data_IF_737574835255
#
_entry.id   IF_737574835255
#
_cell.length_a   1.000
_cell.length_b   1.000
_cell.length_c   1.000
_cell.angle_alpha   90.00
_cell.angle_beta   90.00
_cell.angle_gamma   90.00
#
_symmetry.space_group_name_H-M   'P 1'
#
loop_
_entity.id
_entity.type
_entity.pdbx_description
1 polymer ?
#
# COMPACT_ATOMS: atom_id res chain seq x y z
N UNK A 1 54.45 -18.52 69.41
CA UNK A 1 54.23 -19.49 67.94
C UNK A 1 52.75 -19.53 67.83
N UNK A 2 51.79 -18.67 67.54
CA UNK A 2 50.29 -18.85 67.25
C UNK A 2 49.67 -17.82 66.09
N UNK A 3 50.77 -16.28 65.93
CA UNK A 3 50.47 -15.23 65.26
C UNK A 3 50.72 -15.30 63.93
N UNK A 4 51.25 -16.28 63.58
CA UNK A 4 52.15 -16.02 61.85
C UNK A 4 50.64 -17.36 60.98
N UNK A 5 49.75 -17.76 61.76
CA UNK A 5 49.62 -19.53 60.97
C UNK A 5 47.53 -18.50 60.68
N UNK A 6 47.37 -17.54 61.11
CA UNK A 6 46.25 -17.12 60.90
C UNK A 6 45.89 -15.63 59.21
N UNK A 7 47.24 -15.30 59.55
CA UNK A 7 47.34 -14.25 57.97
C UNK A 7 47.34 -15.50 56.88
N UNK A 8 48.05 -16.58 56.85
CA UNK A 8 48.24 -17.19 55.76
C UNK A 8 46.87 -18.03 55.26
N UNK A 9 46.02 -18.37 56.27
CA UNK A 9 44.61 -18.80 55.86
C UNK A 9 43.52 -18.03 55.53
N UNK A 10 43.71 -16.60 55.46
CA UNK A 10 42.55 -15.46 55.16
C UNK A 10 43.06 -15.07 53.92
N UNK A 11 44.09 -15.70 53.14
CA UNK A 11 44.63 -15.16 51.51
C UNK A 11 43.85 -16.27 50.59
N UNK A 12 43.17 -17.07 51.19
CA UNK A 12 42.88 -18.41 50.21
C UNK A 12 41.27 -18.24 49.87
N UNK A 13 40.99 -17.48 50.35
CA UNK A 13 39.36 -17.54 50.07
C UNK A 13 38.80 -16.56 48.97
N UNK A 14 39.93 -16.09 47.89
CA UNK A 14 39.64 -14.56 46.76
C UNK A 14 39.51 -15.66 45.00
N UNK A 15 39.35 -16.77 45.01
CA UNK A 15 38.94 -17.02 43.33
C UNK A 15 38.35 -18.05 43.19
N UNK A 16 36.93 -17.67 43.57
CA UNK A 16 35.61 -18.33 42.79
C UNK A 16 34.95 -16.81 41.66
N UNK A 17 35.95 -16.81 40.41
CA UNK A 17 35.43 -15.68 39.87
C UNK A 17 34.16 -16.10 38.86
N UNK A 18 33.45 -15.12 38.75
CA UNK A 18 32.24 -15.28 38.45
C UNK A 18 32.57 -16.42 37.04
N UNK A 19 31.19 -17.30 37.42
CA UNK A 19 30.51 -18.10 37.04
C UNK A 19 28.69 -17.41 35.95
N UNK A 20 29.43 -16.79 35.19
CA UNK A 20 27.73 -16.01 34.39
C UNK A 20 26.66 -17.34 34.55
N UNK A 21 25.81 -16.24 35.26
CA UNK A 21 24.41 -17.58 35.17
C UNK A 21 24.16 -16.76 33.54
N UNK A 22 23.68 -18.18 32.71
CA UNK A 22 23.75 -18.38 31.37
C UNK A 22 21.75 -18.20 31.78
N UNK A 23 21.66 -17.47 31.68
CA UNK A 23 19.85 -17.35 31.42
C UNK A 23 19.81 -17.33 30.31
N UNK A 24 19.47 -18.92 29.78
CA UNK A 24 18.86 -19.54 28.65
C UNK A 24 16.97 -18.85 28.99
N UNK A 25 16.83 -17.75 28.19
CA UNK A 25 15.64 -16.90 28.08
C UNK A 25 15.12 -18.25 27.21
N UNK A 26 13.92 -19.16 27.38
CA UNK A 26 13.36 -19.19 26.47
C UNK A 26 12.85 -18.46 25.16
N UNK A 27 13.47 -18.45 24.24
CA UNK A 27 13.65 -17.89 23.21
C UNK A 27 12.02 -18.81 22.37
N UNK A 28 11.09 -18.88 23.37
CA UNK A 28 9.78 -19.07 22.39
C UNK A 28 9.77 -18.32 21.22
N UNK A 29 10.72 -18.68 20.27
CA UNK A 29 9.83 -17.86 19.38
C UNK A 29 8.48 -18.89 19.13
N UNK A 30 7.25 -18.14 19.61
CA UNK A 30 6.03 -17.95 18.81
C UNK A 30 6.05 -17.62 17.37
N UNK A 31 6.20 -18.72 16.79
CA UNK A 31 5.62 -18.24 15.51
C UNK A 31 4.55 -17.23 15.78
N UNK A 32 4.52 -15.84 15.52
CA UNK A 32 3.58 -15.18 15.48
C UNK A 32 2.92 -15.20 14.17
N UNK A 33 2.45 -16.37 14.14
CA UNK A 33 1.43 -16.73 13.49
C UNK A 33 -0.39 -16.37 13.56
N UNK A 34 -0.08 -15.04 13.15
CA UNK A 34 -1.12 -13.82 12.93
C UNK A 34 -2.28 -14.83 13.29
N UNK A 35 -3.56 -14.22 13.93
CA UNK A 35 -4.57 -15.11 13.63
C UNK A 35 -5.36 -15.30 12.27
N UNK A 36 -4.51 -14.15 11.80
CA UNK A 36 -5.58 -13.87 10.41
C UNK A 36 -5.00 -14.84 8.85
N UNK A 37 -4.06 -15.47 9.20
CA UNK A 37 -2.95 -16.64 8.20
C UNK A 37 -4.24 -17.16 7.53
N UNK A 38 -5.64 -17.10 7.71
CA UNK A 38 -6.61 -17.67 6.88
C UNK A 38 -7.43 -16.79 6.23
N UNK A 39 -7.17 -15.32 6.17
CA UNK A 39 -8.33 -14.55 5.46
C UNK A 39 -7.70 -14.16 4.05
N UNK A 40 -9.16 -13.28 3.17
CA UNK A 40 -8.52 -13.39 2.14
C UNK A 40 -7.79 -12.71 1.52
N UNK A 41 -6.95 -12.84 0.68
CA UNK A 41 -5.47 -12.24 0.23
C UNK A 41 -4.42 -12.19 0.92
N UNK A 42 -4.45 -13.56 1.86
CA UNK A 42 -2.79 -13.95 1.67
C UNK A 42 -2.65 -14.89 0.04
N UNK A 43 -1.72 -14.82 -0.40
CA UNK A 43 -1.54 -15.57 -1.74
C UNK A 43 -0.30 -16.30 -1.37
N UNK A 44 0.40 -17.55 -1.94
CA UNK A 44 1.20 -17.55 -2.49
C UNK A 44 1.90 -16.82 -3.20
N UNK A 45 3.33 -16.53 -3.49
CA UNK A 45 4.97 -17.68 -2.70
C UNK A 45 4.47 -16.65 -0.98
N UNK A 46 3.88 -15.87 -0.90
CA UNK A 46 4.38 -14.48 0.28
C UNK A 46 3.92 -14.92 1.59
N UNK A 47 2.63 -15.64 1.44
CA UNK A 47 1.59 -16.19 2.27
C UNK A 47 0.97 -14.97 3.28
N UNK A 48 0.89 -15.14 4.63
CA UNK A 48 0.90 -13.65 4.97
C UNK A 48 1.75 -12.55 5.57
N UNK A 49 1.58 -11.71 5.10
CA UNK A 49 2.66 -10.63 4.56
C UNK A 49 2.68 -9.65 5.70
N UNK A 50 3.09 -9.96 6.72
CA UNK A 50 2.72 -8.77 8.16
C UNK A 50 4.68 -8.52 8.73
N UNK A 51 5.66 -7.82 8.04
CA UNK A 51 6.73 -7.73 8.22
C UNK A 51 6.89 -6.66 9.81
N UNK A 52 6.22 -6.24 9.69
CA UNK A 52 6.23 -5.05 10.83
C UNK A 52 5.43 -5.34 12.08
N UNK A 53 4.76 -6.48 11.84
CA UNK A 53 3.76 -7.18 12.88
C UNK A 53 2.88 -6.27 13.74
N UNK A 54 1.94 -5.35 12.47
CA UNK A 54 0.97 -4.68 12.37
C UNK A 54 -0.29 -5.40 12.97
N UNK A 55 -0.32 -6.76 12.64
CA UNK A 55 -1.86 -7.51 13.04
C UNK A 55 -1.90 -8.20 14.29
N UNK A 56 -0.41 -8.01 14.99
CA UNK A 56 -0.15 -9.12 16.02
C UNK A 56 -0.77 -8.60 17.27
N UNK A 57 -1.33 -7.49 17.62
CA UNK A 57 -1.71 -6.80 18.61
C UNK A 57 -3.12 -6.05 18.45
N UNK A 58 -3.34 -6.40 17.65
CA UNK A 58 -4.40 -5.61 16.96
C UNK A 58 -6.17 -6.76 17.62
N UNK A 59 -7.13 -5.73 17.72
CA UNK A 59 -8.30 -6.17 17.66
C UNK A 59 -9.07 -6.90 16.20
N UNK A 60 -10.03 -7.40 16.17
CA UNK A 60 -10.31 -7.73 14.62
C UNK A 60 -11.40 -6.59 13.70
N UNK A 61 -11.99 -5.85 14.75
CA UNK A 61 -12.49 -4.41 14.33
C UNK A 61 -11.43 -3.40 13.46
N UNK A 62 -10.43 -3.19 13.98
CA UNK A 62 -9.63 -2.65 13.39
C UNK A 62 -8.72 -3.23 12.49
N UNK A 63 -8.38 -4.62 11.99
CA UNK A 63 -7.93 -5.57 11.25
C UNK A 63 -9.38 -4.90 10.00
N UNK A 64 -10.87 -5.13 10.36
CA UNK A 64 -11.62 -5.19 9.19
C UNK A 64 -11.51 -3.57 8.94
N UNK A 65 -11.34 -2.43 9.42
CA UNK A 65 -10.83 -1.06 9.40
C UNK A 65 -9.56 -0.73 7.81
N UNK A 66 -8.34 -1.88 8.44
CA UNK A 66 -7.11 -1.79 7.52
C UNK A 66 -7.54 -2.21 6.40
N UNK A 67 -8.48 -3.54 6.02
CA UNK A 67 -8.69 -4.26 5.18
C UNK A 67 -9.67 -3.45 4.06
N UNK A 68 -10.65 -2.76 4.79
CA UNK A 68 -12.03 -1.45 4.27
C UNK A 68 -10.34 -0.54 3.62
N UNK A 69 -9.64 0.41 4.49
CA UNK A 69 -8.69 1.23 3.74
C UNK A 69 -7.98 0.44 2.56
N UNK A 70 -7.38 -0.74 2.80
CA UNK A 70 -6.46 -1.26 1.74
C UNK A 70 -7.83 -1.41 0.06
N UNK A 71 -8.65 -1.55 0.56
CA UNK A 71 -9.99 -2.16 -0.41
C UNK A 71 -10.05 -0.22 -1.39
N UNK A 72 -10.21 0.14 -0.41
CA UNK A 72 -10.48 1.91 -0.34
C UNK A 72 -9.40 2.40 -1.29
N UNK A 73 -7.73 2.13 -1.16
CA UNK A 73 -7.00 3.07 -1.52
C UNK A 73 -6.58 2.19 -3.16
N UNK A 74 -6.89 0.55 -3.17
CA UNK A 74 -6.64 0.15 -3.93
C UNK A 74 -7.78 0.33 -5.43
N UNK A 75 -9.12 0.29 -5.51
CA UNK A 75 -9.86 0.68 -5.94
C UNK A 75 -9.71 1.93 -6.43
N UNK A 76 -9.09 3.21 -5.76
CA UNK A 76 -8.56 4.52 -6.02
C UNK A 76 -7.66 4.41 -7.16
N UNK A 77 -6.85 4.06 -7.03
CA UNK A 77 -5.91 3.31 -7.38
C UNK A 77 -6.09 2.98 -9.03
N UNK A 78 -6.62 1.19 -9.07
CA UNK A 78 -7.22 1.13 -10.01
C UNK A 78 -7.57 2.60 -11.38
N UNK A 79 -8.38 2.87 -10.64
CA UNK A 79 -9.16 4.34 -11.39
C UNK A 79 -7.92 5.31 -11.81
N UNK A 80 -7.15 5.75 -10.97
CA UNK A 80 -5.69 6.65 -11.10
C UNK A 80 -5.36 5.93 -12.46
N UNK A 81 -4.85 4.42 -12.52
CA UNK A 81 -3.67 4.05 -13.74
C UNK A 81 -5.05 4.34 -14.93
N UNK A 82 -6.22 3.88 -14.95
CA UNK A 82 -6.90 3.86 -16.47
C UNK A 82 -6.90 5.10 -15.71
N UNK A 83 -7.13 6.22 -15.31
CA UNK A 83 -6.95 7.80 -15.98
C UNK A 83 -6.05 8.58 -16.12
N UNK A 84 -4.70 7.68 -15.96
CA UNK A 84 -3.39 8.37 -16.67
C UNK A 84 -3.04 7.54 -18.46
N UNK A 85 -4.01 6.60 -18.00
CA UNK A 85 -3.88 6.15 -19.74
C UNK A 85 -4.77 6.16 -20.47
N UNK A 86 -6.09 6.51 -20.26
CA UNK A 86 -7.01 6.79 -21.18
C UNK A 86 -6.78 8.40 -22.06
N UNK A 87 -6.52 9.05 -21.36
CA UNK A 87 -6.46 10.43 -21.86
C UNK A 87 -5.52 10.90 -22.90
N UNK A 88 -4.09 9.77 -22.96
CA UNK A 88 -2.98 9.38 -24.16
C UNK A 88 -4.01 8.70 -25.32
N UNK A 89 -4.76 8.36 -25.48
CA UNK A 89 -5.90 7.53 -26.26
C UNK A 89 -6.68 8.70 -26.93
N UNK A 90 -7.26 8.48 -26.23
CA UNK A 90 -8.89 9.95 -26.32
C UNK A 90 -9.42 10.70 -25.08
N UNK A 91 -9.34 12.12 -26.14
CA UNK A 91 -9.61 13.03 -25.68
C UNK A 91 -11.34 13.48 -25.94
N UNK A 92 -11.92 13.75 -24.99
CA UNK A 92 -13.33 13.77 -25.21
C UNK A 92 -14.04 15.29 -26.20
N UNK A 93 -14.68 15.36 -27.28
CA UNK A 93 -14.93 16.40 -27.94
C UNK A 93 -15.76 17.50 -27.20
N UNK A 94 -15.42 18.62 -27.33
CA UNK A 94 -15.75 19.47 -26.45
C UNK A 94 -14.78 20.92 -25.28
N UNK A 95 -15.60 21.87 -24.90
CA UNK A 95 -14.83 22.37 -23.78
C UNK A 95 -15.06 21.85 -22.42
N UNK A 96 -14.12 21.64 -21.52
CA UNK A 96 -14.36 21.81 -20.19
C UNK A 96 -15.49 22.96 -19.46
N UNK A 97 -14.79 24.25 -19.65
CA UNK A 97 -15.07 25.22 -19.24
C UNK A 97 -15.40 26.55 -20.48
N UNK A 98 -15.94 27.38 -20.23
CA UNK A 98 -16.25 28.47 -21.29
C UNK A 98 -14.32 29.61 -21.91
N UNK A 99 -13.85 28.30 -22.94
CA UNK A 99 -12.62 28.69 -23.60
C UNK A 99 -11.62 28.10 -23.16
N UNK A 100 -11.69 26.81 -22.80
CA UNK A 100 -10.71 25.67 -22.15
C UNK A 100 -11.60 24.65 -23.07
N UNK A 101 -10.46 23.80 -23.79
CA UNK A 101 -11.12 22.78 -25.21
C UNK A 101 -10.40 21.63 -23.32
N UNK A 102 -10.90 19.99 -24.11
CA UNK A 102 -10.77 19.20 -23.78
C UNK A 102 -8.80 19.16 -24.44
N UNK A 103 -8.98 19.08 -25.79
CA UNK A 103 -7.74 18.74 -25.59
C UNK A 103 -6.36 19.93 -25.70
N UNK A 104 -6.62 20.67 -24.93
CA UNK A 104 -5.65 21.64 -24.79
C UNK A 104 -5.15 21.42 -22.95
N UNK A 105 -5.69 20.18 -22.43
CA UNK A 105 -4.99 19.91 -21.40
C UNK A 105 -4.30 18.78 -21.16
N UNK A 106 -2.88 19.10 -20.10
CA UNK A 106 -1.55 18.50 -20.62
C UNK A 106 -2.27 17.24 -20.18
N UNK A 107 -1.12 16.20 -20.02
CA UNK A 107 -1.49 14.70 -19.14
C UNK A 107 -1.26 15.00 -17.77
N UNK A 108 -1.17 13.89 -17.06
CA UNK A 108 -0.42 13.81 -16.07
C UNK A 108 -0.65 14.90 -14.44
N UNK A 109 0.27 15.21 -14.04
CA UNK A 109 0.16 15.77 -12.87
C UNK A 109 0.02 17.94 -13.20
N UNK A 110 0.49 17.85 -14.62
CA UNK A 110 -0.24 19.37 -14.70
C UNK A 110 -1.17 19.08 -15.07
N UNK A 111 -2.25 18.35 -15.42
CA UNK A 111 -3.64 18.80 -15.70
C UNK A 111 -4.38 19.38 -14.63
N UNK A 112 -3.70 18.85 -13.55
CA UNK A 112 -4.49 19.59 -11.87
C UNK A 112 -4.48 20.92 -11.98
N UNK A 113 -3.14 21.30 -12.34
CA UNK A 113 -3.28 22.89 -12.52
C UNK A 113 -4.48 23.83 -13.66
N UNK A 114 -4.49 22.84 -14.67
CA UNK A 114 -5.26 23.65 -15.86
C UNK A 114 -6.69 23.54 -15.29
N UNK A 115 -7.13 22.28 -14.81
CA UNK A 115 -8.57 22.63 -14.10
C UNK A 115 -9.34 23.39 -12.98
N UNK A 116 -10.13 24.19 -13.51
CA UNK A 116 -10.91 24.92 -12.80
C UNK A 116 -11.29 25.07 -11.14
N UNK A 117 -10.79 25.86 -10.54
CA UNK A 117 -11.39 25.59 -9.00
C UNK A 117 -12.69 24.94 -9.33
N UNK A 118 -13.84 25.29 -9.77
CA UNK A 118 -14.89 25.21 -9.58
C UNK A 118 -14.94 24.07 -10.13
N UNK A 119 -14.01 23.29 -10.84
CA UNK A 119 -14.57 21.91 -11.21
C UNK A 119 -14.11 21.35 -10.33
N UNK A 120 -12.99 21.14 -9.68
CA UNK A 120 -12.41 20.49 -8.30
C UNK A 120 -13.58 20.07 -7.22
N UNK A 121 -13.96 21.56 -7.11
CA UNK A 121 -15.11 21.91 -6.08
C UNK A 121 -16.34 20.71 -6.48
N UNK A 122 -16.52 20.77 -7.73
CA UNK A 122 -17.91 19.82 -8.14
C UNK A 122 -17.48 17.97 -8.02
N UNK A 123 -16.54 18.03 -8.10
CA UNK A 123 -15.71 16.50 -8.40
C UNK A 123 -15.48 16.57 -6.88
N UNK A 124 -14.64 16.97 -5.71
CA UNK A 124 -14.76 16.93 -4.20
C UNK A 124 -16.27 16.88 -3.71
N UNK A 125 -16.99 17.78 -3.75
CA UNK A 125 -18.37 17.56 -3.48
C UNK A 125 -19.20 16.81 -3.97
N UNK A 126 -19.07 16.06 -5.24
CA UNK A 126 -19.60 14.57 -5.34
C UNK A 126 -19.07 13.61 -4.80
N UNK A 127 -17.43 13.29 -5.13
CA UNK A 127 -16.93 12.61 -3.80
C UNK A 127 -17.80 12.19 -3.01
N UNK A 128 -17.55 13.55 -2.02
CA UNK A 128 -17.78 13.41 -0.69
C UNK A 128 -19.72 13.39 -0.45
N UNK A 129 -20.16 13.58 -1.45
CA UNK A 129 -21.91 13.59 -0.87
C UNK A 129 -21.57 11.45 -1.52
N UNK A 130 -21.58 11.08 -2.87
CA UNK A 130 -21.09 9.37 -2.31
C UNK A 130 -20.52 9.16 -1.69
N UNK A 131 -19.71 9.22 -0.86
CA UNK A 131 -19.04 8.48 0.02
C UNK A 131 -19.60 8.53 1.61
N UNK A 132 -20.35 9.75 1.85
CA UNK A 132 -21.76 10.26 2.92
C UNK A 132 -22.57 9.45 2.77
N UNK A 133 -23.09 9.32 1.61
CA UNK A 133 -24.52 8.64 1.61
C UNK A 133 -24.37 7.18 1.13
N UNK A 134 -22.85 6.43 1.47
CA UNK A 134 -22.86 5.65 0.96
C UNK A 134 -22.61 4.52 -0.12
N UNK A 135 -22.66 4.99 -1.23
CA UNK A 135 -23.23 4.19 -1.98
C UNK A 135 -22.11 3.87 -3.06
N UNK A 136 -20.99 4.46 -2.52
CA UNK A 136 -19.41 3.59 -3.13
C UNK A 136 -19.11 2.57 -2.46
N UNK A 137 -19.60 2.10 -1.08
CA UNK A 137 -19.32 1.35 -0.11
C UNK A 137 -19.46 0.11 -0.11
N UNK A 138 -20.72 -0.29 -0.79
CA UNK A 138 -21.40 -1.31 -1.14
C UNK A 138 -22.65 -1.51 -2.38
N UNK A 139 -22.29 -1.34 -3.97
CA UNK A 139 -23.03 -1.14 -4.68
C UNK A 139 -24.06 -2.34 -4.41
N UNK A 140 -24.92 -3.04 -4.22
CA UNK A 140 -26.10 -3.88 -4.24
C UNK A 140 -27.03 -3.69 -5.45
N UNK A 141 -26.70 -2.87 -6.36
CA UNK A 141 -26.70 -2.67 -7.60
C UNK A 141 -25.48 -3.39 -8.25
N UNK A 142 -25.86 -4.39 -9.29
CA UNK A 142 -24.81 -5.12 -10.06
C UNK A 142 -24.13 -5.83 -9.65
N UNK A 143 -23.56 -6.37 -8.29
CA UNK A 143 -23.52 -7.94 -7.62
C UNK A 143 -23.90 -8.76 -8.74
N UNK A 144 -23.07 -9.55 -9.33
CA UNK A 144 -23.65 -10.33 -9.90
C UNK A 144 -23.83 -11.76 -8.75
N UNK A 145 -24.40 -12.63 -9.27
CA UNK A 145 -25.11 -13.68 -7.92
C UNK A 145 -24.51 -14.78 -8.70
N UNK A 146 -22.87 -14.68 -7.79
CA UNK A 146 -22.16 -15.62 -7.87
C UNK A 146 -21.96 -16.81 -6.77
N UNK A 147 -21.79 -17.96 -6.89
CA UNK A 147 -21.73 -18.97 -5.73
C UNK A 147 -20.02 -18.71 -5.29
N UNK A 148 -20.59 -18.94 -3.79
CA UNK A 148 -19.64 -18.43 -2.61
C UNK A 148 -17.75 -18.37 -3.46
N UNK A 149 -17.64 -19.78 -3.38
CA UNK A 149 -16.17 -20.09 -3.80
C UNK A 149 -15.73 -18.83 -4.90
N UNK A 150 -16.35 -18.51 -6.06
CA UNK A 150 -16.36 -18.19 -7.17
C UNK A 150 -15.93 -16.27 -6.50
N UNK A 151 -17.52 -15.99 -5.65
CA UNK A 151 -17.06 -14.71 -4.77
C UNK A 151 -15.65 -14.47 -4.03
N UNK A 152 -14.99 -15.16 -3.50
CA UNK A 152 -14.22 -15.30 -2.82
C UNK A 152 -12.96 -15.13 -4.12
N UNK A 153 -12.71 -15.56 -4.61
CA UNK A 153 -11.62 -15.49 -6.20
C UNK A 153 -11.88 -13.94 -6.59
N UNK A 154 -12.88 -13.78 -6.80
CA UNK A 154 -13.01 -12.39 -7.50
C UNK A 154 -12.15 -11.15 -6.21
N UNK A 155 -12.90 -11.18 -4.84
CA UNK A 155 -12.44 -10.06 -4.37
C UNK A 155 -11.37 -10.40 -4.41
N UNK A 156 -10.22 -11.42 -4.02
CA UNK A 156 -9.17 -11.93 -4.25
C UNK A 156 -8.13 -11.67 -5.34
N UNK A 157 -8.67 -11.25 -6.37
CA UNK A 157 -8.24 -10.47 -7.85
C UNK A 157 -8.49 -9.28 -8.11
N UNK A 158 -9.62 -8.79 -7.35
CA UNK A 158 -9.72 -7.35 -6.74
C UNK A 158 -8.92 -6.80 -6.13
N UNK A 159 -8.26 -6.95 -5.00
CA UNK A 159 -7.12 -6.98 -3.35
C UNK A 159 -5.75 -7.47 -4.86
N UNK A 160 -5.64 -8.02 -5.42
CA UNK A 160 -4.63 -8.23 -5.96
C UNK A 160 -4.22 -7.38 -7.00
N UNK A 161 -5.32 -6.79 -7.64
CA UNK A 161 -4.80 -5.94 -9.06
C UNK A 161 -5.14 -4.57 -8.31
N UNK A 162 -5.47 -4.49 -6.87
CA UNK A 162 -5.79 -2.98 -6.19
C UNK A 162 -4.34 -2.75 -5.83
N UNK A 163 -3.26 -4.02 -4.93
CA UNK A 163 -1.85 -3.85 -4.63
C UNK A 163 -1.17 -3.59 -5.86
N UNK A 164 -1.36 -3.99 -6.74
CA UNK A 164 -0.34 -3.52 -7.81
C UNK A 164 -0.69 -2.33 -8.51
N UNK A 165 -2.01 -1.80 -8.61
CA UNK A 165 -2.19 -0.52 -9.28
C UNK A 165 -1.58 0.63 -7.89
N UNK A 166 -1.52 0.46 -7.28
CA UNK A 166 -0.95 1.14 -5.94
C UNK A 166 0.34 1.33 -6.39
N UNK A 167 1.04 0.37 -6.40
CA UNK A 167 2.55 0.47 -7.00
C UNK A 167 2.60 1.32 -8.14
N UNK A 168 2.04 0.67 -9.19
CA UNK A 168 1.94 1.81 -10.63
C UNK A 168 1.39 2.75 -10.42
N UNK A 169 0.77 2.94 -9.99
CA UNK A 169 0.17 4.26 -9.77
C UNK A 169 1.46 5.68 -9.15
N UNK A 170 2.16 4.83 -7.81
CA UNK A 170 3.23 5.80 -7.57
C UNK A 170 4.52 5.97 -8.37
N UNK A 171 4.74 4.87 -9.31
CA UNK A 171 5.67 4.99 -10.42
C UNK A 171 5.76 5.94 -11.32
N UNK A 172 4.31 5.76 -12.32
CA UNK A 172 3.62 7.06 -12.85
C UNK A 172 3.95 8.18 -12.65
N UNK A 173 3.85 8.94 -11.02
CA UNK A 173 3.52 9.62 -10.14
C UNK A 173 5.20 10.04 -10.38
N UNK A 174 6.05 9.01 -9.73
CA UNK A 174 7.35 9.10 -9.74
C UNK A 174 7.96 9.54 -11.15
N UNK A 175 7.53 8.98 -12.01
CA UNK A 175 7.90 9.52 -14.22
C UNK A 175 7.40 10.93 -13.86
N UNK A 176 6.53 10.87 -13.82
CA UNK A 176 5.60 12.17 -14.29
C UNK A 176 6.63 13.65 -13.51
N UNK A 177 6.79 13.29 -12.26
CA UNK A 177 7.55 14.42 -11.57
C UNK A 177 8.94 14.54 -12.43
N UNK A 178 9.86 13.53 -12.52
CA UNK A 178 10.79 13.28 -13.34
C UNK A 178 10.79 14.53 -14.78
N UNK A 179 9.71 14.38 -15.18
CA UNK A 179 9.44 14.96 -16.28
C UNK A 179 9.77 16.84 -16.40
N UNK A 180 9.37 16.55 -15.09
CA UNK A 180 9.35 18.27 -15.05
C UNK A 180 10.69 19.13 -14.76
N UNK A 181 11.54 18.38 -14.07
CA UNK A 181 12.89 18.58 -13.84
C UNK A 181 13.77 18.69 -14.97
N UNK A 182 13.97 17.84 -15.54
CA UNK A 182 14.34 17.59 -16.87
C UNK A 182 13.52 16.85 -17.80
N UNK A 183 13.14 17.98 -18.79
CA UNK A 183 12.36 18.05 -20.38
C UNK A 183 13.50 17.15 -21.19
N UNK A 184 12.23 15.93 -21.31
CA UNK A 184 13.53 14.45 -21.64
C UNK A 184 14.09 14.10 -21.33
N UNK A 185 14.34 13.77 -20.37
CA UNK A 185 15.35 12.74 -19.24
C UNK A 185 13.97 11.28 -19.11
N UNK A 186 14.67 11.17 -20.45
CA UNK A 186 13.45 9.56 -20.84
C UNK A 186 14.39 8.58 -20.31
N UNK A 187 15.23 8.20 -19.13
CA UNK A 187 15.60 6.80 -18.77
C UNK A 187 15.30 5.62 -19.37
N UNK A 188 16.06 5.20 -20.42
CA UNK A 188 16.08 3.95 -21.54
C UNK A 188 14.89 5.30 -22.10
N UNK A 189 15.47 5.71 -23.08
CA UNK A 189 14.31 5.74 -24.21
C UNK A 189 13.41 4.89 -24.56
N UNK A 190 12.13 5.46 -24.42
CA UNK A 190 10.74 4.45 -24.64
C UNK A 190 10.26 3.44 -23.46
N UNK A 191 9.97 4.36 -22.39
CA UNK A 191 9.26 3.50 -21.52
C UNK A 191 7.59 3.75 -21.30
N UNK A 192 7.58 5.39 -21.46
CA UNK A 192 6.22 5.44 -21.67
C UNK A 192 5.82 5.85 -23.41
N UNK A 193 6.62 5.86 -24.54
CA UNK A 193 6.65 5.81 -25.85
C UNK A 193 6.90 4.63 -26.18
N UNK A 194 7.82 3.19 -25.36
CA UNK A 194 7.73 2.28 -25.76
C UNK A 194 7.13 1.02 -24.97
N UNK A 195 5.78 1.04 -25.08
CA UNK A 195 4.96 -0.55 -25.58
C UNK A 195 5.61 -0.92 -26.62
N UNK A 196 6.15 -1.89 -26.73
CA UNK A 196 6.40 -1.84 -28.25
C UNK A 196 5.65 -3.28 -29.53
N UNK A 197 4.13 -2.83 -28.45
CA UNK A 197 3.28 -3.38 -29.59
C UNK A 197 2.02 -1.86 -30.01
N UNK A 198 2.67 -1.14 -29.60
CA UNK A 198 1.72 0.45 -30.32
C UNK A 198 2.64 1.21 -30.92
N UNK A 199 3.61 0.87 -31.62
CA UNK A 199 3.90 1.53 -33.19
C UNK A 199 3.98 0.24 -34.44
#
# INVERSE_FOLDING_TARGET
MKSAAVVALAMLESVNAFAGVSVSAPRSAIKMSSPYEGELGVIDPTGFFDPLGLSTSISPETFEQYRTAELKHGRVAQLCVIGYIVPEFYRFPGEIAPGIAFADIPNGVAAINTIPALGWLQMVFLIGAVDYWGVLGDFSIGKPDLDADELEKRKLQELQHGRLAMIATLELLRHDSQNFVSPGFDGLDNLITGLPFLY
#
